data_IF_375464216876
#
_entry.id   IF_375464216876
#
_cell.length_a   1.000
_cell.length_b   1.000
_cell.length_c   1.000
_cell.angle_alpha   90.00
_cell.angle_beta   90.00
_cell.angle_gamma   90.00
#
_symmetry.space_group_name_H-M   'P 1'
#
loop_
_entity.id
_entity.type
_entity.pdbx_description
1 polymer ?
#
# COMPACT_ATOMS: atom_id res chain seq x y z
N UNK A 1 10.94 1.41 -20.63
CA UNK A 1 11.21 0.31 -19.41
C UNK A 1 12.01 0.69 -18.45
N UNK A 2 13.58 0.51 -19.02
CA UNK A 2 14.54 0.64 -18.37
C UNK A 2 14.64 1.87 -16.89
N UNK A 3 14.77 3.54 -17.82
CA UNK A 3 14.71 4.52 -17.53
C UNK A 3 13.48 4.33 -16.24
N UNK A 4 11.95 3.95 -16.28
CA UNK A 4 11.45 3.69 -15.39
C UNK A 4 11.45 2.80 -13.97
N UNK A 5 12.17 1.38 -14.54
CA UNK A 5 12.78 0.77 -13.36
C UNK A 5 13.56 1.42 -12.91
N UNK A 6 14.64 2.38 -13.08
CA UNK A 6 15.79 3.07 -13.18
C UNK A 6 15.18 4.43 -11.54
N UNK A 7 14.38 5.37 -11.88
CA UNK A 7 13.82 5.94 -11.53
C UNK A 7 12.88 5.48 -10.36
N UNK A 8 12.57 4.01 -10.36
CA UNK A 8 11.40 3.66 -9.29
C UNK A 8 12.15 2.68 -8.50
N UNK A 9 13.88 2.54 -8.63
CA UNK A 9 15.29 2.07 -7.64
C UNK A 9 15.44 3.58 -7.11
N UNK A 10 15.44 4.78 -7.30
CA UNK A 10 15.64 5.70 -6.44
C UNK A 10 14.74 6.11 -5.40
N UNK A 11 14.15 4.98 -4.75
CA UNK A 11 13.79 5.28 -3.60
C UNK A 11 14.13 6.48 -2.16
N UNK A 12 13.48 7.22 -1.51
CA UNK A 12 13.75 8.45 -0.79
C UNK A 12 12.65 7.86 0.63
N UNK A 13 13.24 8.13 1.96
CA UNK A 13 12.03 8.45 3.26
C UNK A 13 11.16 9.06 2.93
N UNK A 14 10.25 8.66 3.19
CA UNK A 14 8.87 9.70 2.63
C UNK A 14 8.68 11.26 3.10
N UNK A 15 9.20 11.04 4.18
CA UNK A 15 9.44 12.54 4.96
C UNK A 15 10.61 13.38 4.41
N UNK A 16 11.51 12.92 3.37
CA UNK A 16 12.80 13.47 3.21
C UNK A 16 12.32 13.67 0.79
N UNK A 17 10.89 13.65 0.89
CA UNK A 17 10.57 13.52 -0.67
C UNK A 17 9.24 14.19 -0.71
N UNK A 18 9.31 15.18 -2.17
CA UNK A 18 8.94 15.50 -3.02
C UNK A 18 8.20 14.96 -3.38
N UNK A 19 6.98 14.36 -3.67
CA UNK A 19 6.08 13.96 -4.92
C UNK A 19 5.78 14.56 -6.45
N UNK A 20 6.10 14.16 -7.22
CA UNK A 20 5.48 15.09 -8.14
C UNK A 20 4.24 15.02 -8.55
N UNK A 21 3.85 16.82 -9.07
CA UNK A 21 2.54 16.59 -9.12
C UNK A 21 2.09 16.53 -10.82
N UNK A 22 2.55 15.32 -11.61
CA UNK A 22 2.24 14.35 -12.58
C UNK A 22 1.60 13.36 -12.52
N UNK A 23 1.17 12.73 -13.37
CA UNK A 23 0.93 11.01 -13.73
C UNK A 23 2.22 10.52 -13.77
N UNK A 24 2.16 9.19 -13.38
CA UNK A 24 3.26 8.20 -13.61
C UNK A 24 2.77 7.17 -13.06
N UNK A 25 4.11 6.52 -12.27
CA UNK A 25 4.12 5.51 -11.43
C UNK A 25 4.97 5.69 -10.03
N UNK A 26 4.74 4.91 -9.44
CA UNK A 26 5.26 5.31 -7.55
C UNK A 26 5.89 3.34 -7.50
N UNK A 27 6.69 3.15 -6.17
CA UNK A 27 7.29 2.20 -5.88
C UNK A 27 7.42 2.09 -4.13
N UNK A 28 7.01 1.77 -3.11
CA UNK A 28 7.14 1.73 -2.31
C UNK A 28 8.65 0.68 -1.25
N UNK A 29 9.22 0.76 -0.61
CA UNK A 29 10.39 0.42 0.00
C UNK A 29 10.12 0.18 1.32
N UNK A 30 11.13 -1.57 1.92
CA UNK A 30 10.71 -0.80 3.07
C UNK A 30 12.29 -0.50 3.44
N UNK A 31 12.57 1.15 4.48
CA UNK A 31 13.61 1.13 4.77
C UNK A 31 14.50 1.09 6.38
N UNK A 32 13.21 0.48 7.19
CA UNK A 32 13.59 -0.33 8.61
C UNK A 32 13.93 -1.72 8.40
N UNK A 33 14.68 -2.00 9.46
CA UNK A 33 14.68 -3.50 9.21
C UNK A 33 13.76 -4.08 10.42
N UNK A 34 12.92 -5.22 9.86
CA UNK A 34 12.32 -6.04 10.78
C UNK A 34 10.76 -5.84 11.10
N UNK A 35 10.78 -4.46 9.96
CA UNK A 35 8.95 -4.42 10.31
C UNK A 35 7.82 -5.15 10.30
N UNK A 36 7.94 -5.94 9.95
CA UNK A 36 7.05 -7.15 9.31
C UNK A 36 7.40 -8.67 10.64
N UNK A 37 8.28 -8.66 11.28
CA UNK A 37 8.95 -9.43 12.39
C UNK A 37 7.69 -9.70 12.97
N UNK A 38 7.54 -11.37 13.41
CA UNK A 38 6.43 -12.05 14.08
C UNK A 38 5.12 -12.11 13.25
N UNK A 39 5.27 -11.49 11.72
CA UNK A 39 4.48 -11.82 11.08
C UNK A 39 4.50 -13.10 10.02
N UNK A 40 4.25 -13.58 8.86
CA UNK A 40 4.08 -14.43 8.04
C UNK A 40 4.81 -13.47 6.68
N UNK A 41 5.58 -12.30 6.74
CA UNK A 41 6.10 -11.21 5.90
C UNK A 41 7.18 -10.94 6.12
N UNK A 42 8.05 -11.80 7.31
CA UNK A 42 8.70 -11.81 8.47
C UNK A 42 10.00 -11.91 7.24
N UNK A 43 9.94 -12.05 6.41
CA UNK A 43 11.11 -12.55 5.46
C UNK A 43 11.54 -11.29 4.33
N UNK A 44 10.86 -10.18 3.94
CA UNK A 44 10.91 -9.08 3.74
C UNK A 44 12.21 -8.53 4.38
N UNK A 45 13.15 -7.73 3.75
CA UNK A 45 14.29 -7.11 4.47
C UNK A 45 14.11 -5.71 4.07
N UNK A 46 14.92 -5.10 4.56
CA UNK A 46 15.17 -3.34 4.33
C UNK A 46 15.52 -3.35 2.79
N UNK A 47 15.19 -2.48 2.39
CA UNK A 47 15.49 -2.33 1.01
C UNK A 47 14.67 -3.26 -0.06
N UNK A 48 13.69 -4.00 -0.11
CA UNK A 48 12.65 -4.68 -0.64
C UNK A 48 11.88 -3.76 -0.84
N UNK A 49 11.38 -3.94 -2.38
CA UNK A 49 10.20 -3.49 -2.92
C UNK A 49 8.73 -4.05 -2.16
N UNK A 50 7.76 -3.45 -1.49
CA UNK A 50 6.72 -3.99 -1.33
C UNK A 50 5.29 -3.80 -1.84
N UNK A 51 5.35 -2.91 -2.85
CA UNK A 51 4.21 -2.24 -3.89
C UNK A 51 4.73 -1.51 -4.98
N UNK A 52 4.05 -1.77 -5.82
CA UNK A 52 4.35 -0.96 -6.99
C UNK A 52 2.88 -0.76 -7.14
N UNK A 53 2.66 0.81 -7.99
CA UNK A 53 1.41 1.58 -8.24
C UNK A 53 1.38 2.40 -9.29
N UNK A 54 0.34 2.90 -9.95
CA UNK A 54 0.18 4.17 -10.72
C UNK A 54 -0.93 5.55 -10.73
N UNK A 55 -0.49 6.41 -10.76
CA UNK A 55 -1.46 7.22 -10.63
C UNK A 55 -1.66 8.17 -11.87
N UNK A 56 -2.34 7.38 -12.71
CA UNK A 56 -3.22 7.76 -14.00
C UNK A 56 -4.42 8.67 -14.32
N UNK A 57 -5.25 8.60 -13.19
CA UNK A 57 -6.47 9.73 -13.45
C UNK A 57 -5.62 10.90 -12.63
N UNK A 58 -4.92 10.74 -12.09
CA UNK A 58 -4.56 11.68 -10.56
C UNK A 58 -2.91 11.93 -10.51
N UNK A 59 -2.67 12.88 -10.11
CA UNK A 59 -1.39 13.34 -9.59
C UNK A 59 -0.75 12.31 -8.67
N UNK A 60 1.06 12.16 -8.45
CA UNK A 60 1.56 11.36 -7.60
C UNK A 60 1.83 11.73 -6.59
N UNK A 61 1.26 13.11 -6.37
CA UNK A 61 1.32 13.62 -4.76
C UNK A 61 -0.19 13.49 -4.08
N UNK A 62 -1.16 13.53 -5.18
CA UNK A 62 -2.66 13.51 -5.04
C UNK A 62 -2.58 11.87 -4.38
N UNK A 63 -2.31 10.84 -5.49
CA UNK A 63 -2.37 9.79 -4.98
C UNK A 63 -1.75 9.19 -3.69
N UNK A 64 0.08 8.85 -3.35
CA UNK A 64 0.63 8.71 -2.50
C UNK A 64 0.21 9.61 -1.07
N UNK A 65 0.37 11.18 -1.33
CA UNK A 65 0.11 11.58 0.19
C UNK A 65 -1.50 11.88 0.38
N UNK A 66 -2.14 11.86 -0.29
CA UNK A 66 -3.65 12.59 0.16
C UNK A 66 -4.24 11.32 -0.50
N UNK A 67 -3.99 9.77 -0.84
CA UNK A 67 -4.50 8.72 -0.18
C UNK A 67 -3.89 7.68 0.19
N UNK A 68 -2.76 7.23 0.14
CA UNK A 68 -1.63 6.38 0.89
C UNK A 68 -1.26 6.47 2.14
N UNK A 69 -0.80 8.14 2.90
CA UNK A 69 -0.11 8.31 3.50
C UNK A 69 -1.03 8.96 4.62
N UNK A 70 -2.36 9.11 4.11
CA UNK A 70 -3.36 9.84 5.15
C UNK A 70 -4.56 9.52 5.61
N UNK A 71 -5.41 8.22 4.89
CA UNK A 71 -6.51 7.38 5.17
C UNK A 71 -6.48 5.86 4.80
N UNK A 72 -6.90 4.78 5.03
CA UNK A 72 -6.92 3.41 5.19
C UNK A 72 -8.67 3.32 3.89
N UNK A 73 -9.15 4.20 4.31
CA UNK A 73 -10.27 4.19 3.30
C UNK A 73 -10.51 4.23 1.68
N UNK A 74 -9.42 4.72 1.41
CA UNK A 74 -8.78 4.82 0.18
C UNK A 74 -7.82 4.14 -0.28
N UNK A 75 -6.96 3.70 0.61
CA UNK A 75 -5.63 2.87 0.02
C UNK A 75 -6.02 1.36 -0.12
N UNK A 76 -5.79 0.57 -0.54
CA UNK A 76 -5.45 -1.06 -0.72
C UNK A 76 -4.08 -1.22 -0.08
N UNK A 77 -2.81 -0.13 -0.03
CA UNK A 77 -1.58 -0.81 0.06
C UNK A 77 -1.87 -0.84 2.14
N UNK A 78 -2.35 0.53 2.35
CA UNK A 78 -2.36 0.76 3.33
C UNK A 78 -3.22 -0.33 3.87
N UNK A 79 -4.56 -0.04 3.48
CA UNK A 79 -4.90 -1.59 4.44
C UNK A 79 -4.87 -3.17 4.72
N UNK A 80 -3.82 -3.22 3.18
CA UNK A 80 -3.02 -4.26 3.69
C UNK A 80 -1.99 -4.60 4.13
N UNK A 81 -1.04 -3.62 4.83
CA UNK A 81 -0.23 -2.99 5.84
C UNK A 81 -0.93 -3.42 7.01
N UNK A 82 -1.78 -2.31 7.51
CA UNK A 82 -2.47 -2.07 8.73
C UNK A 82 -3.16 -3.55 9.34
N UNK A 83 -3.88 -4.41 8.04
CA UNK A 83 -4.29 -5.68 8.28
C UNK A 83 -3.54 -6.80 8.85
N UNK A 84 -1.99 -6.76 7.98
CA UNK A 84 -1.34 -7.41 8.36
C UNK A 84 -0.32 -7.08 10.04
N UNK A 85 -0.09 -5.66 10.27
CA UNK A 85 0.45 -5.61 11.44
C UNK A 85 -0.65 -4.97 12.73
N UNK A 86 -2.21 -5.55 12.79
CA UNK A 86 -3.37 -5.37 13.32
C UNK A 86 -2.67 -5.38 14.85
N UNK A 87 -2.07 -6.66 15.56
CA UNK A 87 -1.86 -6.88 16.59
C UNK A 87 -0.47 -5.78 16.83
N UNK A 88 0.40 -6.39 15.92
CA UNK A 88 1.48 -5.05 16.44
C UNK A 88 1.74 -3.81 17.16
N UNK A 89 0.70 -3.17 16.22
CA UNK A 89 0.24 -1.73 16.62
C UNK A 89 -0.51 -1.55 17.16
N UNK A 90 -1.74 -2.32 17.41
CA UNK A 90 -2.41 -2.46 18.30
C UNK A 90 -3.78 -1.49 17.42
N UNK A 91 -4.22 -1.92 16.26
CA UNK A 91 -5.28 -1.16 15.47
C UNK A 91 -6.04 -1.78 15.60
N UNK A 92 -7.03 -0.95 15.79
CA UNK A 92 -9.10 -0.76 15.20
C UNK A 92 -9.56 -0.95 14.23
N UNK A 93 -10.05 -1.69 13.53
CA UNK A 93 -10.61 -1.79 12.75
C UNK A 93 -12.13 -0.97 12.70
N UNK A 94 -12.66 -0.27 12.14
CA UNK A 94 -14.03 0.15 11.93
C UNK A 94 -14.90 0.33 10.50
N UNK A 95 -15.71 0.53 10.34
CA UNK A 95 -16.49 1.12 9.29
C UNK A 95 -16.16 1.50 8.75
N UNK A 96 -15.74 2.07 7.46
CA UNK A 96 -16.20 2.38 6.51
C UNK A 96 -17.20 3.85 6.25
N UNK A 97 -17.20 5.66 6.83
CA UNK A 97 -18.28 6.11 6.67
C UNK A 97 -19.61 5.62 7.84
N UNK A 98 -20.35 6.41 7.68
CA UNK A 98 -21.51 6.41 8.88
C UNK A 98 -22.67 5.39 9.01
N UNK A 99 -22.86 4.74 7.33
CA UNK A 99 -23.79 3.87 7.16
C UNK A 99 -23.23 2.24 6.78
N UNK A 100 -23.80 1.41 7.44
CA UNK A 100 -23.08 -0.18 7.44
C UNK A 100 -23.90 -0.69 5.85
N UNK A 101 -23.29 -0.37 5.12
CA UNK A 101 -23.26 -0.82 3.68
C UNK A 101 -22.30 -1.89 3.43
N UNK A 102 -22.32 -3.01 2.63
CA UNK A 102 -21.34 -3.79 2.15
C UNK A 102 -20.09 -3.32 1.96
N UNK A 103 -20.34 -2.35 0.76
CA UNK A 103 -18.82 -1.55 0.02
C UNK A 103 -18.01 -0.86 1.46
N UNK A 104 -18.75 -0.31 2.55
CA UNK A 104 -18.33 0.54 4.03
C UNK A 104 -17.84 -0.90 4.58
N UNK A 105 -18.23 -1.94 4.80
CA UNK A 105 -17.42 -3.08 5.61
C UNK A 105 -16.63 -3.72 5.20
N UNK A 106 -16.65 -3.73 3.75
CA UNK A 106 -15.36 -4.55 3.09
C UNK A 106 -14.32 -3.53 2.85
N UNK A 107 -13.89 -2.18 2.69
CA UNK A 107 -13.52 -1.31 2.48
C UNK A 107 -12.75 -0.94 3.98
N UNK A 108 -13.37 -1.66 4.68
CA UNK A 108 -13.42 -1.38 6.31
C UNK A 108 -11.79 0.32 6.90
N UNK A 109 -11.87 1.16 7.41
CA UNK A 109 -11.04 2.11 7.96
C UNK A 109 -10.64 1.39 9.04
N UNK A 110 -9.58 1.56 10.06
CA UNK A 110 -9.23 2.28 11.37
C UNK A 110 -9.48 3.80 12.13
N UNK A 111 -9.91 3.10 13.13
CA UNK A 111 -10.04 4.05 14.28
C UNK A 111 -9.06 5.45 14.11
N UNK A 112 -9.59 6.73 14.60
CA UNK A 112 -8.84 7.92 14.20
C UNK A 112 -6.91 7.59 14.72
N UNK A 113 -7.28 6.96 15.89
CA UNK A 113 -5.81 6.92 16.72
C UNK A 113 -4.82 6.00 15.74
N UNK A 114 -5.83 4.80 15.60
CA UNK A 114 -4.87 3.54 14.54
C UNK A 114 -4.39 3.98 13.41
N UNK A 115 -5.33 5.09 12.75
CA UNK A 115 -4.71 5.74 11.31
C UNK A 115 -3.59 6.68 11.77
N UNK A 116 -3.75 6.76 13.05
CA UNK A 116 -2.46 7.98 13.63
C UNK A 116 -0.94 6.96 13.74
N UNK A 117 -1.25 5.63 14.41
CA UNK A 117 -0.18 5.20 14.49
C UNK A 117 0.27 4.26 13.14
N UNK A 118 -0.36 3.68 12.43
CA UNK A 118 -0.55 3.22 11.51
C UNK A 118 -0.07 4.54 10.42
N UNK A 119 0.03 5.80 10.38
CA UNK A 119 0.53 6.68 9.61
C UNK A 119 2.26 6.77 9.99
N UNK A 120 2.31 6.84 11.47
CA UNK A 120 3.80 7.60 11.68
C UNK A 120 4.67 5.97 11.89
N UNK A 121 3.32 4.94 11.54
CA UNK A 121 4.59 2.95 10.97
C UNK A 121 5.19 3.51 9.73
N UNK A 122 4.10 4.28 8.65
CA UNK A 122 4.28 4.05 7.20
C UNK A 122 5.45 5.09 7.30
N UNK A 123 5.29 6.22 7.74
CA UNK A 123 6.37 7.44 7.09
C UNK A 123 7.92 6.87 7.87
N UNK A 124 7.68 6.22 9.06
CA UNK A 124 9.11 5.99 10.14
C UNK A 124 9.72 4.79 9.38
N UNK A 125 9.23 3.94 8.66
CA UNK A 125 9.47 2.48 8.18
C UNK A 125 9.48 1.81 6.70
N UNK A 126 8.93 3.26 5.59
CA UNK A 126 8.87 3.14 4.42
C UNK A 126 9.37 4.15 3.37
N UNK A 127 10.00 3.81 2.40
CA UNK A 127 10.26 5.21 1.17
C UNK A 127 9.49 4.79 0.38
N UNK A 128 9.50 5.98 -0.87
CA UNK A 128 9.24 6.06 -1.96
C UNK A 128 9.76 6.06 -2.91
N UNK A 129 9.84 5.88 -4.02
CA UNK A 129 10.71 6.52 -5.43
C UNK A 129 9.33 6.68 -6.43
N UNK A 130 9.51 7.62 -7.23
CA UNK A 130 8.32 7.97 -8.29
C UNK A 130 9.10 8.23 -9.57
N UNK A 131 8.25 7.86 -10.89
CA UNK A 131 8.59 8.26 -12.34
C UNK A 131 7.44 8.87 -13.07
N UNK A 132 7.91 10.43 -12.97
CA UNK A 132 6.71 10.84 -13.90
C UNK A 132 6.30 10.43 -15.26
N UNK A 133 5.06 9.95 -15.54
CA UNK A 133 5.05 9.31 -16.84
C UNK A 133 3.64 9.88 -17.08
N UNK A 134 3.94 10.62 -18.43
CA UNK A 134 2.30 10.91 -19.26
C UNK A 134 2.57 10.89 -20.56
N UNK A 135 2.06 9.88 -21.40
CA UNK A 135 1.41 9.16 -22.32
C UNK A 135 0.26 9.10 -22.29
N UNK A 136 -0.37 10.03 -23.54
CA UNK A 136 -1.53 9.69 -24.01
C UNK A 136 -2.17 8.04 -24.79
N UNK A 137 -1.35 7.26 -25.37
CA UNK A 137 -1.32 6.68 -26.34
C UNK A 137 -1.01 5.35 -26.09
N UNK A 138 -0.71 5.06 -24.39
CA UNK A 138 -0.33 4.08 -23.83
C UNK A 138 -0.98 3.31 -22.69
N UNK A 139 -1.11 2.03 -22.89
CA UNK A 139 -2.15 1.42 -22.11
C UNK A 139 -0.70 1.48 -20.49
N UNK A 140 -1.62 2.34 -19.42
CA UNK A 140 -0.25 2.34 -18.45
C UNK A 140 -0.29 1.51 -17.85
N UNK A 141 -1.52 0.40 -17.55
CA UNK A 141 -1.79 -0.57 -16.77
C UNK A 141 -0.68 -1.73 -17.11
N UNK A 142 -0.68 -1.87 -18.46
CA UNK A 142 -0.21 -3.03 -18.79
C UNK A 142 1.60 -3.06 -18.77
N UNK A 143 1.98 -1.31 -18.91
CA UNK A 143 3.46 -1.05 -18.37
C UNK A 143 3.59 -1.31 -16.45
N UNK A 144 2.30 -1.28 -15.81
CA UNK A 144 2.76 -1.53 -14.27
C UNK A 144 2.65 -2.95 -14.14
N UNK A 145 1.70 -3.68 -14.91
CA UNK A 145 2.46 -5.08 -15.08
C UNK A 145 3.85 -5.87 -14.78
N UNK A 146 4.26 -5.22 -16.29
CA UNK A 146 5.69 -5.27 -16.19
C UNK A 146 6.45 -4.75 -15.36
N UNK A 147 6.40 -3.63 -14.91
CA UNK A 147 7.02 -3.00 -13.93
C UNK A 147 6.89 -3.78 -12.55
N UNK A 148 5.68 -4.06 -12.33
CA UNK A 148 5.63 -5.39 -10.88
C UNK A 148 6.42 -6.35 -11.11
N UNK A 149 6.57 -7.27 -12.76
CA UNK A 149 6.78 -8.36 -13.04
C UNK A 149 9.15 -8.45 -13.19
N UNK A 150 9.61 -7.03 -13.25
CA UNK A 150 10.42 -6.70 -13.14
C UNK A 150 11.50 -6.30 -11.29
N UNK A 151 10.08 -5.94 -10.54
CA UNK A 151 10.38 -5.71 -8.86
C UNK A 151 10.13 -7.03 -8.42
N UNK A 152 10.35 -8.33 -9.53
CA UNK A 152 9.77 -9.87 -8.52
C UNK A 152 8.85 -10.10 -7.67
N UNK A 153 7.67 -9.08 -8.36
CA UNK A 153 6.31 -9.39 -7.75
C UNK A 153 6.47 -8.84 -6.11
N UNK A 154 6.26 -7.56 -6.22
CA UNK A 154 6.09 -7.26 -4.69
C UNK A 154 4.94 -7.77 -3.96
N UNK A 155 5.31 -8.12 -2.74
CA UNK A 155 4.44 -8.45 -1.59
C UNK A 155 2.63 -8.05 -1.39
N UNK A 156 2.67 -6.80 -1.99
CA UNK A 156 1.24 -6.13 -1.77
C UNK A 156 0.71 -5.87 -3.40
N UNK A 157 1.28 -6.52 -3.96
CA UNK A 157 0.13 -6.45 -5.31
C UNK A 157 -0.23 -7.78 -5.60
N UNK A 158 -0.79 -8.36 -4.95
CA UNK A 158 -1.94 -9.40 -4.95
C UNK A 158 -2.56 -10.01 -5.79
N UNK A 159 -2.92 -8.95 -6.19
CA UNK A 159 -3.99 -8.69 -6.99
C UNK A 159 -3.56 -9.14 -8.47
N UNK A 160 -2.31 -8.85 -8.81
CA UNK A 160 -1.59 -9.43 -10.19
C UNK A 160 -1.02 -10.69 -10.27
N UNK A 161 -0.80 -11.21 -9.18
CA UNK A 161 0.04 -12.28 -8.95
C UNK A 161 -0.56 -13.52 -7.92
N UNK A 162 -1.40 -14.56 -9.20
CA UNK A 162 -1.86 -15.68 -8.58
C UNK A 162 -1.75 -16.41 -7.54
N UNK A 163 0.01 -16.88 -7.90
CA UNK A 163 0.77 -17.58 -6.99
C UNK A 163 1.99 -16.80 -5.82
N UNK A 164 1.57 -15.38 -5.79
CA UNK A 164 2.37 -15.37 -4.45
C UNK A 164 2.25 -15.40 -3.40
N UNK A 165 2.85 -16.01 -2.60
CA UNK A 165 3.21 -16.60 -1.13
C UNK A 165 2.38 -15.76 -0.71
N UNK A 166 2.41 -14.57 -0.49
CA UNK A 166 1.78 -13.51 0.35
C UNK A 166 0.38 -13.11 0.31
N UNK A 167 -0.43 -13.83 -1.38
CA UNK A 167 -1.38 -13.17 -1.24
C UNK A 167 -2.89 -14.00 -0.59
N UNK A 168 -2.42 -15.47 0.29
CA UNK A 168 -3.52 -15.76 1.30
C UNK A 168 -3.49 -14.82 2.45
N UNK A 169 -2.22 -14.76 2.71
CA UNK A 169 -2.15 -13.98 4.21
C UNK A 169 -2.34 -13.00 4.20
N UNK A 170 -2.25 -12.23 3.06
CA UNK A 170 -2.72 -10.74 2.97
C UNK A 170 -4.39 -10.48 2.82
N UNK A 171 -4.89 -11.59 1.89
CA UNK A 171 -6.46 -11.78 2.28
C UNK A 171 -7.00 -12.31 3.17
N UNK A 172 -6.88 -13.03 4.21
CA UNK A 172 -6.75 -13.35 5.53
C UNK A 172 -6.94 -12.32 6.42
N UNK A 173 -5.61 -11.61 6.32
CA UNK A 173 -5.48 -10.63 7.02
C UNK A 173 -6.91 -9.35 7.02
N UNK A 174 -6.86 -9.32 5.74
CA UNK A 174 -8.28 -8.59 5.97
C UNK A 174 -9.05 -8.92 5.73
N UNK A 175 -9.24 -9.92 5.85
CA UNK A 175 -10.75 -10.48 5.68
C UNK A 175 -11.09 -10.79 7.73
N UNK A 176 -10.31 -11.01 8.23
CA UNK A 176 -10.07 -10.97 9.81
C UNK A 176 -10.50 -9.35 10.47
N UNK A 177 -9.97 -8.18 9.45
CA UNK A 177 -10.30 -7.11 9.88
C UNK A 177 -12.06 -7.10 9.57
N UNK A 178 -12.35 -7.46 8.48
CA UNK A 178 -13.49 -6.83 7.92
C UNK A 178 -14.49 -8.34 8.93
N UNK A 179 -14.24 -8.93 9.07
CA UNK A 179 -15.11 -9.61 10.54
C UNK A 179 -14.90 -9.13 11.72
N UNK A 180 -13.93 -8.14 12.08
CA UNK A 180 -13.69 -7.45 13.73
C UNK A 180 -15.13 -6.27 13.39
N UNK A 181 -14.99 -5.68 11.91
CA UNK A 181 -15.97 -4.67 11.68
C UNK A 181 -17.15 -4.95 11.96
N UNK A 182 -17.76 -6.05 10.84
CA UNK A 182 -19.24 -6.70 11.11
C UNK A 182 -19.64 -6.99 12.07
N UNK A 183 -18.81 -7.76 13.54
CA UNK A 183 -19.00 -8.02 14.71
C UNK A 183 -19.17 -6.74 15.66
N UNK A 184 -18.92 -5.61 15.15
CA UNK A 184 -19.45 -4.11 15.83
C UNK A 184 -20.84 -3.58 15.38
N UNK A 185 -21.19 -4.04 14.25
CA UNK A 185 -22.18 -3.31 13.48
C UNK A 185 -23.58 -4.36 13.72
N UNK A 186 -23.41 -5.44 13.59
CA UNK A 186 -24.89 -6.14 14.09
C UNK A 186 -24.50 -6.58 15.21
#
# INVERSE_FOLDING_TARGET
>A
MEQIIRCLKDYKEINNIEAPKTTGFYAFYTIANNIFEGTALSDIKKGDCIYVGIAKDETLDKRVYKSHLKTTGKSTLRRAIGAILIKKLGLEPTMRGKTATESNLRNFTFSKESEQRLTEFINNNLGVAFCSYSSIDINLEDIEKEIIKEFGYPAFNVEYVKESKYKKVIQDARKNCRAIVKSKVV
#
